data_IF_311051862878
#
_entry.id   IF_311051862878
#
_cell.length_a   1.000
_cell.length_b   1.000
_cell.length_c   1.000
_cell.angle_alpha   90.00
_cell.angle_beta   90.00
_cell.angle_gamma   90.00
#
_symmetry.space_group_name_H-M   'P 1'
#
loop_
_entity.id
_entity.type
_entity.pdbx_description
1 polymer ?
#
# COMPACT_ATOMS: atom_id res chain seq x y z
N UNK A 1 -13.07 19.28 -5.47
CA UNK A 1 -13.28 18.31 -6.40
C UNK A 1 -11.67 17.70 -6.06
N UNK A 2 -11.75 16.34 -7.23
CA UNK A 2 -10.44 16.05 -7.80
C UNK A 2 -10.03 16.68 -8.54
N UNK A 3 -8.03 17.17 -8.27
CA UNK A 3 -7.54 17.60 -9.41
C UNK A 3 -7.47 17.00 -11.05
N UNK A 4 -7.84 17.50 -11.75
CA UNK A 4 -7.88 17.20 -13.34
C UNK A 4 -6.60 16.35 -13.79
N UNK A 5 -5.35 16.29 -12.81
CA UNK A 5 -4.40 15.60 -13.26
C UNK A 5 -4.32 14.00 -12.94
N UNK A 6 -5.09 13.66 -12.00
CA UNK A 6 -5.29 12.68 -11.79
C UNK A 6 -6.30 11.59 -12.12
N UNK A 7 -6.02 10.51 -12.83
CA UNK A 7 -6.79 9.93 -13.79
C UNK A 7 -7.56 8.47 -13.55
N UNK A 8 -6.81 7.94 -12.65
CA UNK A 8 -6.42 6.75 -11.79
C UNK A 8 -6.93 6.87 -10.46
N UNK A 9 -7.73 6.15 -9.71
CA UNK A 9 -7.82 5.92 -8.84
C UNK A 9 -7.66 4.27 -7.66
N UNK A 10 -7.20 3.65 -6.71
CA UNK A 10 -6.91 2.83 -5.86
C UNK A 10 -7.49 2.35 -4.78
N UNK A 11 -7.78 1.79 -3.99
CA UNK A 11 -8.04 1.61 -3.04
C UNK A 11 -6.86 1.37 -2.07
N UNK A 12 -7.08 2.26 -0.66
CA UNK A 12 -5.59 2.65 -0.26
C UNK A 12 -5.63 1.23 0.91
N UNK A 13 -4.93 0.57 0.79
CA UNK A 13 -4.82 -0.56 1.88
C UNK A 13 -4.21 -0.49 3.39
N UNK A 14 -4.59 -0.77 3.85
CA UNK A 14 -3.64 -0.66 5.38
C UNK A 14 -3.25 -2.29 6.30
N UNK A 15 -2.27 -2.00 5.33
CA UNK A 15 -1.36 -3.11 5.51
C UNK A 15 0.75 -2.66 6.01
N UNK A 16 1.14 -2.85 5.68
CA UNK A 16 2.28 -3.25 6.00
C UNK A 16 3.07 -2.59 4.72
N UNK A 17 4.05 -1.52 4.11
CA UNK A 17 4.68 -1.29 2.70
C UNK A 17 5.51 -2.28 3.04
N UNK A 18 5.85 -3.20 1.57
CA UNK A 18 6.72 -4.10 1.29
C UNK A 18 7.10 -3.69 0.07
N UNK A 19 8.25 -3.85 0.04
CA UNK A 19 9.53 -4.09 -1.33
C UNK A 19 9.92 -5.80 -1.78
N UNK A 20 9.04 -6.12 -2.85
CA UNK A 20 9.43 -7.89 -3.11
C UNK A 20 9.97 -7.59 -4.45
N UNK A 21 11.66 -8.36 -3.95
CA UNK A 21 12.84 -8.66 -5.00
C UNK A 21 12.36 -9.52 -4.94
N UNK A 22 12.51 -10.16 -6.37
CA UNK A 22 12.87 -11.25 -7.25
C UNK A 22 13.88 -11.77 -7.72
N UNK A 23 14.99 -12.93 -7.76
CA UNK A 23 16.40 -12.44 -7.90
C UNK A 23 16.66 -14.23 -7.68
N UNK A 24 17.15 -14.65 -8.75
CA UNK A 24 17.97 -15.64 -8.45
C UNK A 24 17.39 -17.43 -7.91
N UNK A 25 15.99 -17.00 -8.35
CA UNK A 25 14.93 -18.30 -8.20
C UNK A 25 14.34 -18.00 -6.98
N UNK A 26 14.45 -16.96 -6.20
CA UNK A 26 14.26 -16.55 -5.14
C UNK A 26 13.32 -15.12 -5.13
N UNK A 27 12.30 -15.58 -3.78
CA UNK A 27 11.78 -13.88 -3.65
C UNK A 27 12.01 -13.67 -2.17
N UNK A 28 12.40 -12.11 -1.73
CA UNK A 28 12.65 -11.72 -0.63
C UNK A 28 11.48 -10.49 -0.27
N UNK A 29 11.16 -10.30 0.50
CA UNK A 29 9.95 -9.36 0.92
C UNK A 29 10.70 -8.50 2.34
N UNK A 30 10.83 -7.10 2.14
CA UNK A 30 11.32 -6.09 2.88
C UNK A 30 10.66 -5.07 3.08
N UNK A 31 10.44 -4.94 4.43
CA UNK A 31 9.12 -3.42 4.85
C UNK A 31 10.15 -2.54 4.58
N UNK A 32 9.88 -1.44 5.23
CA UNK A 32 9.84 -0.03 4.91
C UNK A 32 11.34 0.23 5.58
N UNK A 33 11.67 -0.21 6.99
CA UNK A 33 12.92 -0.47 7.34
C UNK A 33 14.26 -1.43 6.82
N UNK A 34 13.66 -2.16 6.19
CA UNK A 34 14.64 -2.95 5.54
C UNK A 34 15.04 -4.62 6.44
N UNK A 35 13.25 -4.62 7.20
CA UNK A 35 13.51 -5.84 7.82
C UNK A 35 13.14 -7.18 6.38
N UNK A 36 13.17 -8.09 6.42
CA UNK A 36 12.86 -9.41 5.99
C UNK A 36 11.71 -10.01 6.69
N UNK A 37 10.47 -9.63 5.48
CA UNK A 37 9.47 -10.33 5.83
C UNK A 37 8.65 -11.50 5.86
N UNK A 38 9.43 -11.73 4.77
CA UNK A 38 8.70 -12.89 4.06
C UNK A 38 10.21 -13.59 2.83
N UNK A 39 10.26 -14.62 2.47
CA UNK A 39 11.65 -15.24 2.21
C UNK A 39 11.17 -16.73 1.51
N UNK A 40 11.27 -16.97 0.10
CA UNK A 40 11.19 -18.35 0.06
C UNK A 40 11.95 -18.68 -1.59
N UNK A 41 11.74 -19.97 -2.47
CA UNK A 41 11.78 -20.42 -3.34
C UNK A 41 10.81 -19.80 -4.33
N UNK A 42 10.87 -19.77 -5.47
CA UNK A 42 10.04 -19.66 -6.83
C UNK A 42 10.21 -20.71 -7.58
N UNK A 43 8.82 -21.64 -7.69
CA UNK A 43 9.41 -22.88 -8.68
C UNK A 43 9.20 -22.85 -10.05
N UNK A 44 9.66 -22.83 -10.31
CA UNK A 44 10.45 -23.03 -11.89
C UNK A 44 10.97 -21.79 -12.56
N UNK A 45 11.39 -20.53 -11.55
CA UNK A 45 11.32 -19.03 -11.79
C UNK A 45 13.07 -19.45 -12.54
N UNK A 46 13.41 -18.46 -13.70
CA UNK A 46 14.89 -19.00 -14.52
C UNK A 46 15.88 -17.92 -13.51
N UNK A 47 17.18 -19.21 -12.86
CA UNK A 47 17.59 -18.62 -11.91
C UNK A 47 18.58 -17.66 -12.65
N UNK A 48 18.97 -17.85 -13.55
CA UNK A 48 19.92 -16.82 -14.57
C UNK A 48 18.77 -15.17 -15.00
N UNK A 49 17.59 -14.98 -14.81
CA UNK A 49 16.76 -14.03 -14.63
C UNK A 49 17.36 -12.89 -13.85
N UNK A 50 17.49 -11.74 -14.51
CA UNK A 50 18.10 -10.37 -13.81
C UNK A 50 16.48 -10.11 -12.60
N UNK A 51 16.71 -9.61 -11.84
CA UNK A 51 16.35 -8.88 -10.72
C UNK A 51 14.98 -7.93 -11.22
N UNK A 52 14.01 -8.53 -10.85
CA UNK A 52 12.57 -7.90 -10.65
C UNK A 52 12.24 -6.97 -9.45
N UNK A 53 11.39 -5.81 -9.15
CA UNK A 53 11.32 -5.32 -7.97
C UNK A 53 9.97 -4.65 -7.97
N UNK A 54 8.63 -5.03 -7.11
CA UNK A 54 7.49 -4.53 -6.91
C UNK A 54 7.63 -3.94 -5.83
N UNK A 55 6.65 -2.92 -5.90
CA UNK A 55 6.15 -2.45 -4.03
C UNK A 55 4.65 -2.71 -4.26
N UNK A 56 4.17 -3.11 -3.01
CA UNK A 56 2.90 -2.95 -2.33
C UNK A 56 2.79 -3.01 -1.02
N UNK A 57 1.55 -3.52 -0.84
CA UNK A 57 1.21 -3.34 1.12
C UNK A 57 0.92 -4.86 1.09
N UNK A 58 1.81 -5.62 2.04
CA UNK A 58 1.98 -6.43 2.60
C UNK A 58 0.79 -6.74 3.61
N UNK A 59 -0.55 -7.55 4.07
CA UNK A 59 -1.93 -7.40 4.65
C UNK A 59 -1.15 -8.30 5.67
N UNK A 60 -0.67 -8.04 7.02
CA UNK A 60 -0.49 -9.13 8.49
C UNK A 60 -1.04 -8.48 9.50
N UNK A 61 -2.33 -9.81 9.74
CA UNK A 61 -2.57 -9.37 10.76
C UNK A 61 -3.06 -8.54 11.15
N UNK A 62 -3.27 -8.39 12.82
CA UNK A 62 -3.98 -7.51 13.42
C UNK A 62 -4.95 -6.08 12.94
N UNK A 63 -3.52 -5.85 12.28
CA UNK A 63 -4.42 -4.19 11.35
C UNK A 63 -6.01 -4.11 10.86
N UNK A 64 -6.24 -5.38 10.64
CA UNK A 64 -7.32 -5.97 9.85
C UNK A 64 -8.43 -6.89 10.14
N UNK A 65 -8.66 -6.71 11.82
CA UNK A 65 -9.34 -8.17 12.31
C UNK A 65 -10.37 -8.48 12.02
N UNK A 66 -11.21 -8.05 10.98
CA UNK A 66 -12.41 -8.09 10.45
C UNK A 66 -12.60 -8.88 9.11
N UNK A 67 -10.59 -8.90 8.38
CA UNK A 67 -10.56 -9.22 7.53
C UNK A 67 -9.77 -10.14 6.85
N UNK A 68 -10.04 -11.24 7.38
CA UNK A 68 -8.78 -12.76 7.61
C UNK A 68 -8.86 -12.80 6.33
N UNK A 69 -9.89 -12.90 5.09
CA UNK A 69 -9.85 -13.59 3.84
C UNK A 69 -8.34 -12.85 3.55
N UNK A 70 -7.83 -11.81 3.73
CA UNK A 70 -6.79 -11.00 2.70
C UNK A 70 -5.42 -10.95 3.53
N UNK A 71 -5.48 -11.63 4.78
CA UNK A 71 -4.72 -11.58 5.67
C UNK A 71 -2.77 -12.87 5.49
N UNK A 72 -2.01 -11.60 4.99
CA UNK A 72 -0.85 -12.37 4.03
C UNK A 72 -0.84 -12.40 2.41
N UNK A 73 -1.77 -11.64 1.94
CA UNK A 73 -1.67 -11.11 0.78
C UNK A 73 -1.17 -9.62 0.84
N UNK A 74 -0.11 -10.30 -0.43
CA UNK A 74 0.25 -8.59 -0.82
C UNK A 74 -0.13 -7.91 -1.87
N UNK A 75 -1.17 -6.57 -1.98
CA UNK A 75 -1.25 -6.03 -3.06
C UNK A 75 -0.11 -5.05 -3.08
N UNK A 76 0.16 -5.01 -4.92
CA UNK A 76 0.69 -4.80 -5.95
C UNK A 76 0.36 -3.42 -5.93
N UNK A 77 0.96 -2.36 -5.87
CA UNK A 77 0.83 -0.65 -6.43
C UNK A 77 1.48 -0.04 -6.89
N UNK A 78 3.19 -0.98 -7.26
CA UNK A 78 4.23 0.17 -8.16
C UNK A 78 4.95 -1.12 -8.65
N UNK A 79 5.37 -1.37 -9.92
CA UNK A 79 6.89 -2.36 -10.26
C UNK A 79 8.15 -1.35 -10.58
N UNK A 80 9.48 -1.81 -9.85
CA UNK A 80 10.37 -0.19 -10.33
C UNK A 80 11.66 -1.38 -10.89
N UNK A 81 11.19 -2.45 -11.12
CA UNK A 81 12.45 -2.98 -11.84
C UNK A 81 11.76 -4.22 -12.61
N UNK A 82 12.04 -4.26 -13.91
CA UNK A 82 11.52 -5.71 -15.10
C UNK A 82 12.32 -6.63 -15.37
N UNK A 83 13.56 -7.40 -15.23
CA UNK A 83 14.56 -8.23 -15.50
C UNK A 83 15.97 -7.28 -15.77
N UNK A 84 15.82 -6.65 -14.37
CA UNK A 84 17.02 -5.28 -14.61
C UNK A 84 17.10 -4.26 -14.94
N UNK A 85 15.86 -4.03 -15.62
CA UNK A 85 15.43 -2.80 -16.14
C UNK A 85 14.71 -1.75 -15.07
N UNK A 86 15.47 -0.67 -14.97
CA UNK A 86 15.01 0.32 -13.96
C UNK A 86 13.19 0.93 -14.55
N UNK A 87 12.62 1.03 -13.97
CA UNK A 87 11.64 1.75 -14.47
C UNK A 87 10.49 3.00 -13.70
N UNK A 88 11.44 3.38 -13.30
CA UNK A 88 10.86 4.51 -12.36
C UNK A 88 11.18 5.86 -12.99
N UNK A 89 11.89 5.42 -14.57
CA UNK A 89 11.81 6.50 -15.36
C UNK A 89 10.83 6.76 -16.46
N UNK A 90 9.48 5.78 -16.07
CA UNK A 90 8.40 5.20 -17.37
C UNK A 90 7.29 6.02 -16.59
N UNK A 91 6.17 6.19 -17.23
CA UNK A 91 5.13 6.59 -16.71
C UNK A 91 4.37 5.57 -15.26
N UNK A 92 3.80 5.57 -14.90
CA UNK A 92 2.76 4.51 -13.85
C UNK A 92 1.90 3.47 -14.57
N UNK A 93 1.02 4.14 -15.38
CA UNK A 93 0.70 2.75 -16.36
C UNK A 93 1.54 2.12 -17.47
N UNK A 94 2.83 2.39 -17.42
CA UNK A 94 3.65 0.96 -18.31
C UNK A 94 3.99 0.66 -16.92
N UNK A 95 4.25 0.81 -15.78
CA UNK A 95 4.86 0.41 -14.77
C UNK A 95 3.51 -0.86 -14.18
N UNK A 96 2.48 -0.59 -14.12
CA UNK A 96 1.25 -1.23 -14.28
C UNK A 96 1.56 -2.14 -15.05
N UNK A 97 1.39 -2.11 -16.15
CA UNK A 97 1.49 -3.29 -17.00
C UNK A 97 2.86 -4.74 -17.20
N UNK A 98 4.08 -4.12 -16.36
CA UNK A 98 4.84 -4.67 -16.02
C UNK A 98 4.79 -5.57 -14.50
N UNK A 99 3.79 -4.38 -13.69
CA UNK A 99 3.52 -5.24 -12.49
C UNK A 99 2.65 -6.25 -12.74
N UNK A 100 1.41 -5.77 -13.29
CA UNK A 100 0.39 -7.34 -13.80
C UNK A 100 1.29 -8.25 -14.72
N UNK A 101 1.64 -8.27 -15.39
CA UNK A 101 3.51 -9.32 -16.14
C UNK A 101 3.49 -10.71 -14.75
N UNK A 102 4.58 -9.92 -13.91
CA UNK A 102 4.70 -10.31 -12.92
C UNK A 102 3.95 -10.86 -11.62
N UNK A 103 2.72 -10.50 -11.47
CA UNK A 103 2.08 -11.34 -10.75
C UNK A 103 1.02 -12.42 -11.40
N UNK A 104 0.70 -12.64 -12.69
CA UNK A 104 0.87 -13.48 -13.81
C UNK A 104 1.50 -14.54 -13.82
N UNK A 105 2.62 -14.15 -13.74
CA UNK A 105 3.73 -15.42 -13.48
C UNK A 105 4.04 -16.04 -11.83
N UNK A 106 4.09 -15.02 -11.18
CA UNK A 106 4.49 -15.55 -10.27
C UNK A 106 3.15 -16.61 -9.27
N UNK A 107 1.21 -15.46 -9.94
CA UNK A 107 0.30 -16.75 -9.53
C UNK A 107 0.23 -18.28 -10.24
N UNK A 108 0.99 -18.22 -11.50
CA UNK A 108 0.70 -19.42 -12.47
C UNK A 108 1.77 -20.28 -11.68
N UNK A 109 2.84 -19.85 -10.73
CA UNK A 109 3.64 -20.85 -10.27
C UNK A 109 3.45 -20.84 -8.41
N UNK A 110 1.90 -21.04 -8.40
CA UNK A 110 1.43 -21.03 -6.73
C UNK A 110 1.65 -19.97 -5.93
N UNK A 111 1.76 -18.83 -6.15
CA UNK A 111 1.81 -17.36 -5.41
C UNK A 111 0.65 -16.40 -5.69
N UNK A 112 -1.05 -17.69 -5.01
CA UNK A 112 -2.00 -16.77 -5.32
C UNK A 112 -2.63 -15.56 -4.05
N UNK A 113 -1.39 -15.05 -3.30
CA UNK A 113 -1.40 -14.38 -2.22
C UNK A 113 -1.04 -13.07 -2.80
N UNK A 114 -0.07 -13.17 -4.36
CA UNK A 114 0.02 -11.80 -4.79
C UNK A 114 -0.94 -11.46 -5.54
N UNK A 115 -1.26 -10.36 -5.16
CA UNK A 115 -2.75 -9.50 -5.87
C UNK A 115 -2.28 -8.15 -6.32
N UNK A 116 -3.12 -7.75 -7.42
CA UNK A 116 -2.86 -6.27 -7.90
C UNK A 116 -4.07 -5.65 -6.77
N UNK A 117 -3.45 -4.48 -6.51
CA UNK A 117 -4.55 -3.33 -5.72
C UNK A 117 -5.59 -3.37 -6.38
N UNK A 118 -7.08 -2.75 -5.80
CA UNK A 118 -8.37 -2.70 -6.55
C UNK A 118 -7.58 -1.05 -7.64
N UNK A 119 -7.89 -0.87 -8.69
CA UNK A 119 -7.55 0.30 -9.82
C UNK A 119 -8.31 0.66 -10.30
N UNK A 120 -8.92 1.50 -10.91
CA UNK A 120 -9.79 2.15 -11.66
C UNK A 120 -9.69 3.46 -12.29
N UNK A 121 -10.73 4.06 -13.21
CA UNK A 121 -10.55 4.96 -13.68
C UNK A 121 -11.23 6.09 -12.84
N UNK A 122 -11.19 7.34 -12.63
CA UNK A 122 -11.07 8.07 -11.46
C UNK A 122 -12.29 9.22 -11.98
N UNK A 123 -13.31 8.41 -12.75
CA UNK A 123 -14.41 8.54 -12.42
C UNK A 123 -15.79 7.89 -12.12
N UNK A 124 -14.92 6.68 -11.41
CA UNK A 124 -15.18 5.72 -11.10
C UNK A 124 -15.39 5.95 -9.52
N UNK A 125 -14.72 6.89 -9.27
CA UNK A 125 -13.63 6.87 -7.36
C UNK A 125 -15.17 6.97 -6.21
N UNK A 126 -16.58 7.40 -6.67
CA UNK A 126 -17.39 7.20 -5.56
C UNK A 126 -18.14 5.76 -5.37
N UNK A 127 -17.85 5.33 -6.55
CA UNK A 127 -18.66 3.80 -6.36
C UNK A 127 -17.24 3.31 -5.97
N UNK A 128 -16.29 3.34 -6.00
CA UNK A 128 -14.77 2.72 -5.65
C UNK A 128 -15.00 3.00 -3.96
N UNK A 129 -14.94 3.91 -3.35
CA UNK A 129 -15.20 4.72 -1.67
C UNK A 129 -16.39 4.00 -1.04
N UNK A 130 -17.48 4.02 -1.73
CA UNK A 130 -18.73 3.21 -1.12
C UNK A 130 -18.57 1.92 -1.13
N UNK A 131 -17.57 1.27 -1.85
CA UNK A 131 -17.94 -0.47 -1.88
C UNK A 131 -16.47 -1.00 -1.13
N UNK A 132 -16.04 -0.30 -1.48
CA UNK A 132 -14.10 -0.31 -0.60
C UNK A 132 -13.98 0.41 1.08
N UNK A 133 -14.07 1.70 0.77
CA UNK A 133 -14.32 2.40 1.82
C UNK A 133 -15.04 2.07 2.98
N UNK A 134 -16.64 2.39 2.58
CA UNK A 134 -17.25 2.08 3.53
C UNK A 134 -17.86 1.18 3.72
N UNK A 135 -18.28 0.17 2.71
CA UNK A 135 -18.79 -1.08 2.99
C UNK A 135 -17.51 -2.34 3.47
N UNK A 136 -16.14 -2.28 2.58
CA UNK A 136 -15.10 -3.28 3.00
C UNK A 136 -14.27 -2.68 3.97
N UNK A 137 -14.40 -1.42 4.19
CA UNK A 137 -13.25 -0.81 5.65
C UNK A 137 -12.28 -0.43 5.36
N UNK A 138 -11.42 -0.63 3.95
CA UNK A 138 -10.48 0.00 3.88
C UNK A 138 -10.29 1.27 3.70
N UNK A 139 -9.30 1.86 4.27
CA UNK A 139 -8.99 3.06 4.89
C UNK A 139 -8.88 4.19 3.85
N UNK A 140 -8.94 4.41 2.73
CA UNK A 140 -9.41 4.82 1.79
C UNK A 140 -8.98 5.15 0.13
N UNK A 141 -9.09 5.97 -0.44
CA UNK A 141 -7.81 6.18 -1.62
C UNK A 141 -7.18 6.67 -1.74
N UNK A 142 -6.39 6.16 -2.66
CA UNK A 142 -5.04 6.95 -3.44
C UNK A 142 -5.25 7.23 -4.79
N UNK A 143 -5.49 8.40 -5.24
CA UNK A 143 -5.57 9.17 -6.67
C UNK A 143 -3.98 9.03 -7.28
N UNK A 144 -3.79 8.62 -8.42
CA UNK A 144 -2.52 8.86 -9.72
C UNK A 144 -2.84 9.53 -10.69
N UNK A 145 -2.06 10.13 -10.97
CA UNK A 145 -1.23 11.04 -12.09
C UNK A 145 -1.23 9.44 -12.92
N UNK A 146 -1.61 8.46 -14.10
CA UNK A 146 -0.93 7.56 -14.96
C UNK A 146 0.31 8.19 -15.71
N UNK A 147 0.47 9.19 -15.72
CA UNK A 147 1.67 10.16 -16.75
C UNK A 147 2.56 10.10 -15.97
N UNK A 148 2.72 9.97 -14.79
CA UNK A 148 3.98 10.20 -13.62
C UNK A 148 5.02 9.17 -13.34
N UNK A 149 6.30 10.06 -13.41
CA UNK A 149 7.25 9.09 -13.11
C UNK A 149 7.35 8.53 -11.35
N UNK A 150 7.97 7.59 -11.19
CA UNK A 150 8.15 7.09 -9.96
C UNK A 150 9.13 8.22 -9.14
N UNK A 151 8.59 8.72 -7.64
CA UNK A 151 8.96 10.24 -7.36
C UNK A 151 8.62 11.09 -7.91
N UNK A 152 8.00 11.27 -8.72
CA UNK A 152 7.30 12.92 -9.05
C UNK A 152 6.43 13.34 -7.90
N UNK A 153 6.63 14.63 -7.75
CA UNK A 153 5.62 15.76 -6.70
C UNK A 153 4.93 15.44 -7.33
N UNK A 154 3.70 15.23 -5.85
CA UNK A 154 2.59 15.20 -5.92
C UNK A 154 2.11 14.24 -7.56
N UNK A 155 2.55 12.89 -7.97
CA UNK A 155 1.92 12.26 -8.49
C UNK A 155 0.70 11.08 -7.88
N UNK A 156 0.76 11.13 -6.11
CA UNK A 156 -0.21 10.40 -5.96
C UNK A 156 -0.66 11.61 -4.92
N UNK A 157 -2.14 11.46 -4.56
CA UNK A 157 -2.98 12.25 -3.64
C UNK A 157 -3.68 11.12 -2.69
N UNK A 158 -3.70 10.91 -1.68
CA UNK A 158 -4.46 10.38 -0.30
C UNK A 158 -6.24 10.49 -0.01
N UNK A 159 -7.36 10.25 0.07
CA UNK A 159 -7.87 10.72 0.38
C UNK A 159 -8.28 8.93 1.48
N UNK A 160 -8.45 9.63 3.15
CA UNK A 160 -8.64 8.49 3.89
C UNK A 160 -10.19 9.34 4.67
N UNK A 161 -10.71 8.21 5.00
CA UNK A 161 -11.81 8.29 5.74
C UNK A 161 -11.72 8.93 6.79
N UNK A 162 -12.60 10.30 7.36
CA UNK A 162 -12.31 10.60 8.70
C UNK A 162 -13.49 9.65 9.34
N UNK A 163 -12.70 9.31 10.79
CA UNK A 163 -13.69 9.31 11.68
C UNK A 163 -14.03 9.89 13.16
N UNK A 164 -14.80 10.66 12.76
CA UNK A 164 -15.58 11.33 14.27
C UNK A 164 -15.68 9.96 15.24
N UNK A 165 -14.93 10.70 16.65
CA UNK A 165 -14.82 9.44 17.74
C UNK A 165 -15.36 10.69 19.24
N UNK A 166 -16.33 10.58 19.20
CA UNK A 166 -17.16 11.43 20.21
C UNK A 166 -16.47 10.67 21.83
N UNK A 167 -15.49 11.49 22.84
CA UNK A 167 -14.92 10.82 23.97
C UNK A 167 -15.64 11.80 25.01
N UNK A 168 -16.39 10.72 26.00
CA UNK A 168 -16.34 11.53 26.96
C UNK A 168 -15.64 11.40 27.78
N UNK A 169 -15.10 13.04 28.38
CA UNK A 169 -13.97 13.29 28.91
C UNK A 169 -14.33 12.92 30.35
N UNK A 170 -13.95 12.08 31.03
CA UNK A 170 -13.75 11.59 32.24
C UNK A 170 -12.73 11.65 33.53
N UNK A 171 -11.68 13.13 32.59
CA UNK A 171 -10.88 13.37 33.47
C UNK A 171 -10.22 13.97 32.82
N UNK A 172 -9.40 15.01 33.92
CA UNK A 172 -7.84 15.86 33.24
C UNK A 172 -7.07 15.53 34.03
N UNK A 173 -5.77 15.16 33.58
CA UNK A 173 -4.14 14.98 34.08
C UNK A 173 -3.52 16.58 33.68
N UNK A 174 -3.38 17.17 35.21
CA UNK A 174 -2.28 17.95 34.29
C UNK A 174 -0.81 17.72 34.15
N UNK A 175 -0.06 18.81 33.29
CA UNK A 175 0.88 18.71 32.56
C UNK A 175 1.85 18.95 34.20
N UNK A 176 3.19 18.01 33.97
CA UNK A 176 4.04 17.74 34.61
C UNK A 176 4.51 18.97 35.22
N UNK A 177 4.87 19.34 36.31
CA UNK A 177 5.24 20.46 37.39
C UNK A 177 7.02 20.84 36.79
N UNK A 178 7.31 20.12 36.23
CA UNK A 178 8.77 20.49 35.77
C UNK A 178 8.85 20.65 34.19
N UNK A 179 7.53 20.46 33.85
CA UNK A 179 7.14 20.60 32.28
C UNK A 179 6.97 22.54 31.58
N UNK A 180 7.40 22.86 30.69
CA UNK A 180 7.25 24.14 30.77
C UNK A 180 5.60 24.46 30.15
N UNK A 181 4.92 23.70 30.09
CA UNK A 181 3.43 23.22 30.44
C UNK A 181 2.40 23.36 31.50
N UNK A 182 3.75 23.90 32.82
CA UNK A 182 2.68 22.90 33.65
C UNK A 182 1.68 24.05 34.47
N UNK A 183 0.42 23.52 35.25
CA UNK A 183 -1.06 24.30 34.99
C UNK A 183 -1.58 24.41 33.75
N UNK A 184 -1.33 23.67 32.99
CA UNK A 184 -2.19 23.43 31.68
C UNK A 184 -2.27 21.88 31.39
N UNK A 185 -3.69 21.37 30.98
CA UNK A 185 -4.28 20.03 30.96
C UNK A 185 -2.82 19.19 30.06
N UNK A 186 -2.10 18.20 30.92
CA UNK A 186 -1.39 17.26 30.27
C UNK A 186 -1.75 15.89 29.43
N UNK A 187 -3.31 15.71 29.78
CA UNK A 187 -3.78 14.35 29.22
C UNK A 187 -5.15 14.69 29.26
N UNK A 188 -6.08 14.38 28.45
CA UNK A 188 -7.83 13.85 28.72
C UNK A 188 -7.93 11.94 28.85
N UNK A 189 -8.59 11.83 30.16
CA UNK A 189 -8.70 10.59 30.25
C UNK A 189 -10.18 10.34 29.57
N UNK A 190 -10.19 9.51 28.75
CA UNK A 190 -11.05 9.05 28.36
C UNK A 190 -11.93 7.53 28.53
#
# INVERSE_FOLDING_TARGET
GIPDRYDVVEAKMDGIWGCLILEKGYYRMYSRTGKIKAVGEIPKWDDKRDKCILLGEFMHGSAWGHRKDIDKDFFIFDCLMYNGAWLGNKPDNARTIYASRLREQLNDRGFKWIRNVYRYKVEHWQSLWDSKVQQDGYEGLIFKDSMAHYGDKDAWMRMKAVVEIDYICSGMGDADEKSKYAGMVGSVIG
#
